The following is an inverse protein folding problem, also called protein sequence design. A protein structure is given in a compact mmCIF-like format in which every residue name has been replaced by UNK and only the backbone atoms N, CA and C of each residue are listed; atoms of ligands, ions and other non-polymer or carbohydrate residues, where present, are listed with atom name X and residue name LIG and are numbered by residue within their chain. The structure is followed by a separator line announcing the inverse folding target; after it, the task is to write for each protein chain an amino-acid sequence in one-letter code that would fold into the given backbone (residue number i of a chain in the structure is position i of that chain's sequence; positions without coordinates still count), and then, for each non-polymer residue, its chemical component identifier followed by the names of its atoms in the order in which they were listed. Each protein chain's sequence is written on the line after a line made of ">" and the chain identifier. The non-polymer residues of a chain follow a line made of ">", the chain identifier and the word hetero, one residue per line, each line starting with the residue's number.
data_IF_926405767802
#
_entry.id   IF_926405767802
#
_cell.length_a   1.000
_cell.length_b   1.000
_cell.length_c   1.000
_cell.angle_alpha   90.00
_cell.angle_beta   90.00
_cell.angle_gamma   90.00
#
_symmetry.space_group_name_H-M   'P 1'
#
loop_
_entity.id
_entity.type
_entity.pdbx_description
1 polymer ?
#
# COMPACT_ATOMS: atom_id res chain seq x y z
N UNK A 1 29.81 -9.77 -60.83
CA UNK A 1 28.94 -8.77 -60.67
C UNK A 1 27.85 -9.29 -60.50
N UNK A 2 26.85 -8.99 -58.98
CA UNK A 2 25.83 -8.49 -59.30
C UNK A 2 24.61 -8.87 -59.87
N UNK A 3 23.18 -8.97 -59.67
CA UNK A 3 22.61 -8.76 -58.26
C UNK A 3 21.37 -9.68 -58.02
N UNK A 4 20.14 -10.37 -57.39
CA UNK A 4 20.68 -10.24 -56.02
C UNK A 4 18.93 -10.90 -55.21
N UNK A 5 19.25 -11.31 -54.47
CA UNK A 5 17.29 -11.66 -53.32
C UNK A 5 16.98 -13.12 -54.43
N UNK A 6 15.88 -13.46 -53.38
CA UNK A 6 15.69 -13.58 -52.30
C UNK A 6 15.72 -14.62 -51.52
N UNK A 7 16.00 -14.49 -49.53
CA UNK A 7 16.08 -15.90 -48.91
C UNK A 7 14.88 -15.53 -48.31
N UNK A 8 14.05 -16.88 -48.71
CA UNK A 8 12.92 -17.27 -48.02
C UNK A 8 13.06 -18.35 -46.37
N UNK A 9 13.20 -17.29 -45.72
CA UNK A 9 13.15 -17.72 -44.33
C UNK A 9 11.95 -18.81 -43.79
N UNK A 10 11.93 -20.19 -43.57
CA UNK A 10 10.86 -20.82 -43.10
C UNK A 10 10.70 -20.95 -41.52
N UNK A 11 11.73 -19.87 -41.22
CA UNK A 11 10.95 -19.43 -39.15
C UNK A 11 10.02 -19.37 -38.88
N UNK A 12 8.45 -19.75 -39.73
CA UNK A 12 7.53 -19.42 -38.65
C UNK A 12 6.72 -21.25 -38.26
N UNK A 13 7.95 -22.00 -37.82
CA UNK A 13 7.83 -23.39 -37.34
C UNK A 13 6.80 -22.81 -35.84
N UNK A 14 6.33 -23.96 -35.80
CA UNK A 14 4.98 -23.58 -35.07
C UNK A 14 5.09 -24.37 -33.41
N UNK A 15 5.15 -23.33 -32.58
CA UNK A 15 5.63 -24.46 -31.04
C UNK A 15 3.95 -25.21 -31.40
N UNK A 16 4.84 -26.69 -32.02
CA UNK A 16 3.28 -27.44 -31.07
C UNK A 16 3.52 -27.84 -29.90
N UNK A 17 2.48 -27.28 -29.47
CA UNK A 17 1.77 -27.68 -28.21
C UNK A 17 1.93 -29.38 -27.72
N UNK A 18 3.26 -29.19 -27.21
CA UNK A 18 3.19 -30.67 -26.60
C UNK A 18 1.74 -31.22 -25.47
N UNK A 19 1.63 -31.84 -26.16
CA UNK A 19 -0.03 -32.37 -25.67
C UNK A 19 0.59 -33.27 -24.35
N UNK A 20 0.85 -32.45 -23.35
CA UNK A 20 1.57 -33.51 -21.82
C UNK A 20 0.67 -34.22 -21.15
N UNK A 21 0.64 -35.43 -20.87
CA UNK A 21 -0.15 -36.10 -20.23
C UNK A 21 -1.04 -35.62 -19.06
N UNK A 22 -0.72 -34.50 -18.78
CA UNK A 22 -1.33 -33.39 -17.51
C UNK A 22 -1.76 -32.15 -17.74
N UNK A 23 -3.48 -32.63 -17.73
CA UNK A 23 -4.29 -31.32 -17.56
C UNK A 23 -4.29 -30.93 -16.21
N UNK A 24 -4.07 -29.72 -16.21
CA UNK A 24 -4.34 -28.91 -15.02
C UNK A 24 -5.72 -28.60 -14.78
N UNK A 25 -6.33 -29.81 -13.76
CA UNK A 25 -7.57 -29.62 -13.51
C UNK A 25 -7.41 -28.68 -12.13
N UNK A 26 -8.34 -27.48 -12.57
CA UNK A 26 -8.88 -26.98 -10.93
C UNK A 26 -9.72 -27.68 -10.53
N UNK A 27 -9.59 -28.30 -8.90
CA UNK A 27 -10.14 -28.48 -7.79
C UNK A 27 -10.90 -27.53 -7.63
N UNK A 28 -12.59 -27.68 -7.52
CA UNK A 28 -13.48 -26.51 -6.95
C UNK A 28 -12.78 -26.26 -5.49
N UNK A 29 -13.06 -25.36 -4.70
CA UNK A 29 -12.92 -24.75 -3.43
C UNK A 29 -13.97 -25.58 -3.33
N UNK A 30 -13.69 -26.27 -2.05
CA UNK A 30 -14.95 -27.02 -1.58
C UNK A 30 -15.68 -25.94 -0.47
N UNK A 31 -16.70 -25.83 -0.73
CA UNK A 31 -18.29 -25.10 0.34
C UNK A 31 -17.87 -25.40 1.23
N UNK A 32 -17.44 -24.68 2.68
CA UNK A 32 -17.03 -23.89 3.95
C UNK A 32 -18.71 -23.88 4.19
N UNK A 33 -18.80 -25.04 5.07
CA UNK A 33 -20.00 -24.75 5.96
C UNK A 33 -20.60 -23.90 6.73
N UNK A 34 -21.32 -22.86 6.63
CA UNK A 34 -21.26 -21.75 7.23
C UNK A 34 -21.33 -21.81 9.42
N UNK A 35 -20.62 -21.68 9.67
CA UNK A 35 -20.35 -21.47 11.13
C UNK A 35 -21.59 -21.21 12.23
N UNK A 36 -22.01 -22.11 13.37
CA UNK A 36 -22.97 -21.51 14.28
C UNK A 36 -22.50 -20.26 14.56
N UNK A 37 -23.05 -19.13 14.36
CA UNK A 37 -23.00 -17.95 15.13
C UNK A 37 -23.91 -17.32 16.39
N UNK A 38 -23.52 -17.31 17.50
CA UNK A 38 -24.31 -16.30 18.71
C UNK A 38 -25.04 -15.70 18.55
N UNK A 39 -25.68 -14.62 19.44
CA UNK A 39 -26.91 -13.96 19.22
C UNK A 39 -26.24 -12.75 18.71
N UNK A 40 -24.97 -12.15 19.48
CA UNK A 40 -24.26 -10.64 19.10
C UNK A 40 -23.53 -11.10 17.45
N UNK A 41 -23.16 -12.19 17.12
CA UNK A 41 -22.34 -12.64 15.94
C UNK A 41 -23.98 -11.82 15.11
N UNK A 42 -24.66 -13.00 15.04
CA UNK A 42 -25.73 -12.86 14.42
C UNK A 42 -26.39 -11.21 14.29
N UNK A 43 -26.38 -10.64 15.24
CA UNK A 43 -26.81 -9.42 15.04
C UNK A 43 -25.58 -8.52 13.75
N UNK A 44 -24.25 -8.96 13.79
CA UNK A 44 -23.24 -8.18 13.15
C UNK A 44 -23.29 -8.45 11.84
N UNK A 45 -24.11 -9.79 11.66
CA UNK A 45 -24.22 -10.18 10.39
C UNK A 45 -25.77 -9.67 9.84
N UNK A 46 -26.37 -9.52 10.58
CA UNK A 46 -28.04 -8.92 10.34
C UNK A 46 -28.12 -7.59 10.03
N UNK A 47 -26.64 -6.68 10.91
CA UNK A 47 -27.11 -5.23 10.60
C UNK A 47 -26.47 -4.65 8.71
N UNK A 48 -27.80 -4.11 8.20
CA UNK A 48 -27.78 -3.80 6.65
C UNK A 48 -26.96 -2.41 6.28
N UNK A 49 -27.55 -1.35 6.94
CA UNK A 49 -27.49 0.02 6.91
C UNK A 49 -26.86 0.38 8.53
N UNK A 50 -26.39 1.76 7.53
CA UNK A 50 -25.23 2.72 8.67
C UNK A 50 -24.21 2.13 9.23
N UNK A 51 -23.37 3.09 10.42
CA UNK A 51 -22.29 2.49 10.65
C UNK A 51 -22.18 1.75 12.10
N UNK A 52 -21.44 0.44 12.56
CA UNK A 52 -21.66 -0.40 13.33
C UNK A 52 -20.22 -0.18 13.90
N UNK A 53 -20.47 -0.01 15.51
CA UNK A 53 -19.09 -0.46 16.60
C UNK A 53 -18.91 -1.92 16.82
N UNK A 54 -18.20 -2.86 16.69
CA UNK A 54 -18.55 -4.09 17.46
C UNK A 54 -17.37 -3.97 18.52
N UNK A 55 -17.71 -4.57 19.71
CA UNK A 55 -16.60 -4.33 20.68
C UNK A 55 -17.05 -5.64 20.76
N UNK A 56 -15.44 -6.28 20.53
CA UNK A 56 -15.55 -7.81 21.19
C UNK A 56 -13.56 -8.15 21.32
N UNK A 57 -13.82 -9.26 22.70
CA UNK A 57 -12.55 -9.27 23.01
C UNK A 57 -11.76 -10.28 22.51
N UNK A 58 -10.65 -11.03 22.88
CA UNK A 58 -9.79 -12.32 22.16
C UNK A 58 -10.35 -13.83 21.93
N UNK A 59 -10.29 -13.92 21.26
CA UNK A 59 -10.96 -15.26 21.30
C UNK A 59 -12.21 -15.26 20.65
N UNK A 60 -13.09 -14.35 20.77
CA UNK A 60 -15.02 -14.13 20.69
C UNK A 60 -15.06 -13.96 18.98
N UNK A 61 -14.67 -14.87 18.47
CA UNK A 61 -14.95 -15.29 16.52
C UNK A 61 -14.74 -13.85 15.82
N UNK A 62 -14.02 -12.72 16.22
CA UNK A 62 -14.03 -11.46 15.07
C UNK A 62 -14.09 -11.91 13.98
N UNK A 63 -12.89 -12.77 13.27
CA UNK A 63 -12.61 -12.94 12.18
C UNK A 63 -13.39 -13.50 11.42
N UNK A 64 -14.04 -14.73 11.97
CA UNK A 64 -15.51 -15.45 11.26
C UNK A 64 -16.84 -14.29 10.97
N UNK A 65 -17.43 -13.54 12.55
CA UNK A 65 -17.69 -12.85 12.56
C UNK A 65 -17.85 -11.57 11.19
N UNK A 66 -17.27 -11.49 10.79
CA UNK A 66 -16.65 -10.34 9.76
C UNK A 66 -16.94 -11.32 8.67
N UNK A 67 -16.44 -12.40 8.23
CA UNK A 67 -16.48 -13.03 6.99
C UNK A 67 -17.90 -13.28 6.43
N UNK A 68 -18.28 -14.14 7.86
CA UNK A 68 -19.92 -13.75 7.27
C UNK A 68 -21.03 -12.86 7.51
N UNK A 69 -20.93 -11.58 8.12
CA UNK A 69 -20.66 -10.46 7.32
C UNK A 69 -21.17 -9.99 6.26
N UNK A 70 -20.02 -10.11 5.67
CA UNK A 70 -18.94 -9.97 3.99
C UNK A 70 -20.19 -10.88 3.65
N UNK A 71 -20.28 -12.14 3.87
CA UNK A 71 -20.85 -13.32 2.86
C UNK A 71 -22.46 -13.20 2.95
N UNK A 72 -23.23 -12.68 3.92
CA UNK A 72 -24.55 -12.33 3.85
C UNK A 72 -25.06 -11.12 3.19
N UNK A 73 -24.02 -9.86 2.91
CA UNK A 73 -24.22 -8.80 2.14
C UNK A 73 -23.84 -9.36 0.52
N UNK A 74 -23.23 -10.41 0.51
CA UNK A 74 -23.32 -10.94 -1.14
C UNK A 74 -24.62 -12.02 -1.63
N UNK A 75 -24.63 -12.69 -0.57
CA UNK A 75 -25.88 -13.54 -0.67
C UNK A 75 -27.34 -12.80 -0.94
N UNK A 76 -27.14 -11.22 0.42
CA UNK A 76 -28.37 -10.54 -0.30
C UNK A 76 -28.55 -9.83 -1.48
N UNK A 77 -27.47 -9.95 -2.31
CA UNK A 77 -27.13 -9.81 -3.91
C UNK A 77 -26.32 -8.81 -4.32
N UNK A 78 -25.79 -8.08 -2.75
CA UNK A 78 -24.63 -7.32 -2.99
C UNK A 78 -23.47 -7.16 -4.11
N UNK A 79 -22.83 -6.51 -4.62
CA UNK A 79 -21.50 -6.44 -5.72
C UNK A 79 -20.28 -6.94 -4.51
N UNK A 80 -19.67 -7.81 -4.64
CA UNK A 80 -18.50 -7.82 -4.22
C UNK A 80 -17.08 -7.05 -4.28
N UNK A 81 -17.55 -6.71 -5.66
CA UNK A 81 -16.73 -5.19 -5.83
C UNK A 81 -16.72 -4.00 -5.22
N UNK A 82 -17.85 -3.68 -4.51
CA UNK A 82 -18.42 -2.58 -3.69
C UNK A 82 -17.95 -2.99 -2.42
N UNK A 83 -17.34 -4.29 -1.73
CA UNK A 83 -17.26 -4.63 -0.28
C UNK A 83 -15.77 -4.48 -0.18
N UNK A 84 -15.10 -3.52 0.35
CA UNK A 84 -13.41 -3.40 0.86
C UNK A 84 -13.71 -3.95 2.66
N UNK A 85 -12.14 -4.77 2.61
CA UNK A 85 -12.07 -5.30 4.00
C UNK A 85 -10.60 -4.62 4.17
N UNK A 86 -10.63 -3.77 5.53
CA UNK A 86 -9.08 -2.99 5.75
C UNK A 86 -8.21 -3.50 7.06
N UNK A 87 -7.39 -4.03 7.30
CA UNK A 87 -6.78 -4.53 8.08
C UNK A 87 -5.29 -4.10 8.47
N UNK A 88 -4.63 -4.19 9.57
CA UNK A 88 -3.41 -3.71 10.06
C UNK A 88 -2.01 -4.60 9.43
N UNK A 89 -1.93 -5.60 9.27
CA UNK A 89 -0.87 -6.72 8.69
C UNK A 89 -1.38 -7.57 7.16
N UNK A 90 -0.56 -7.78 6.19
CA UNK A 90 -0.32 -8.47 5.19
C UNK A 90 -0.63 -9.52 5.07
N UNK A 91 -0.49 -10.18 6.42
CA UNK A 91 -0.99 -11.94 7.08
C UNK A 91 -2.26 -11.47 6.89
N UNK A 92 -2.98 -11.03 8.22
CA UNK A 92 -4.18 -10.61 7.74
C UNK A 92 -4.99 -10.50 6.66
N UNK A 93 -4.40 -9.73 5.99
CA UNK A 93 -5.19 -9.08 4.16
C UNK A 93 -5.55 -10.58 3.58
N UNK A 94 -4.32 -11.22 3.30
CA UNK A 94 -4.07 -12.59 2.65
C UNK A 94 -5.11 -13.57 3.45
N UNK A 95 -5.34 -13.88 4.92
CA UNK A 95 -6.26 -14.85 5.53
C UNK A 95 -7.91 -14.83 5.03
N UNK A 96 -7.84 -13.02 5.50
CA UNK A 96 -9.67 -12.54 5.55
C UNK A 96 -10.02 -12.69 3.50
N UNK A 97 -9.11 -12.53 2.20
CA UNK A 97 -9.28 -12.71 1.46
C UNK A 97 -9.80 -14.39 0.96
N UNK A 98 -8.54 -14.85 1.64
CA UNK A 98 -8.94 -16.88 1.42
C UNK A 98 -9.74 -17.14 2.13
N UNK A 99 -10.15 -16.91 3.05
CA UNK A 99 -11.20 -17.26 4.26
C UNK A 99 -12.55 -16.53 3.08
N UNK A 100 -12.91 -15.09 2.86
CA UNK A 100 -14.20 -14.75 2.10
C UNK A 100 -14.50 -15.60 0.61
N UNK A 101 -12.82 -16.31 0.27
CA UNK A 101 -12.83 -16.79 -1.33
C UNK A 101 -13.86 -18.42 -1.14
N UNK A 102 -13.25 -18.86 -0.23
CA UNK A 102 -13.75 -20.25 0.21
C UNK A 102 -15.12 -20.28 1.02
N UNK A 103 -15.29 -19.25 1.66
CA UNK A 103 -16.81 -19.14 1.96
C UNK A 103 -17.83 -18.58 0.79
N UNK A 104 -17.41 -17.95 -0.18
CA UNK A 104 -18.13 -17.68 -1.19
C UNK A 104 -18.30 -18.29 -2.42
N UNK A 105 -17.18 -19.45 -2.64
CA UNK A 105 -16.91 -20.33 -3.49
C UNK A 105 -16.44 -19.45 -4.98
N UNK A 106 -16.64 -18.24 -4.79
CA UNK A 106 -15.90 -17.53 -6.14
C UNK A 106 -14.48 -16.96 -6.70
N UNK A 107 -13.88 -17.25 -7.89
CA UNK A 107 -12.90 -16.81 -8.49
C UNK A 107 -12.17 -15.23 -8.06
N UNK A 108 -13.25 -14.59 -7.75
CA UNK A 108 -13.24 -13.28 -7.47
C UNK A 108 -14.25 -12.68 -6.24
N UNK A 109 -13.71 -12.82 -4.80
CA UNK A 109 -14.11 -12.06 -3.81
C UNK A 109 -13.93 -10.80 -3.16
N UNK A 110 -14.89 -10.79 -2.71
CA UNK A 110 -14.66 -9.21 -1.94
C UNK A 110 -12.51 -8.70 -1.57
N UNK A 111 -12.34 -7.03 -1.47
CA UNK A 111 -11.09 -7.03 -1.73
C UNK A 111 -10.61 -6.73 -0.18
N UNK A 112 -9.88 -7.86 0.54
CA UNK A 112 -9.15 -7.66 1.63
C UNK A 112 -7.56 -7.68 1.24
N UNK A 113 -7.36 -6.15 2.29
CA UNK A 113 -6.00 -5.65 2.04
C UNK A 113 -5.84 -4.69 3.03
N UNK A 114 -4.29 -4.19 3.19
CA UNK A 114 -3.46 -3.53 3.87
C UNK A 114 -4.18 -1.69 4.01
N UNK A 115 -4.39 -0.73 5.10
CA UNK A 115 -4.34 0.57 4.77
C UNK A 115 -3.58 1.16 3.88
N UNK A 116 -2.26 1.13 4.57
CA UNK A 116 -1.18 1.46 3.29
C UNK A 116 -1.27 0.30 1.82
N UNK A 117 -1.57 -0.48 1.86
CA UNK A 117 -1.80 -1.01 0.24
C UNK A 117 -3.25 -0.89 -0.70
N UNK A 118 -3.94 -0.12 0.22
CA UNK A 118 -5.16 0.85 -0.37
C UNK A 118 -5.00 2.31 -0.54
N UNK A 119 -4.21 2.96 0.36
CA UNK A 119 -3.92 4.10 0.26
C UNK A 119 -2.80 4.64 -1.26
N UNK A 120 -1.99 3.71 -0.91
CA UNK A 120 -1.12 3.39 -2.11
C UNK A 120 -1.64 3.44 -3.08
N UNK A 121 -2.55 2.21 -3.70
CA UNK A 121 -3.63 1.63 -4.51
C UNK A 121 -4.53 2.94 -5.52
N UNK A 122 -4.96 3.95 -4.09
CA UNK A 122 -5.92 4.47 -4.79
C UNK A 122 -5.06 6.24 -4.89
N UNK A 123 -4.07 6.63 -4.48
CA UNK A 123 -2.96 7.38 -4.77
C UNK A 123 -2.54 7.07 -6.24
N UNK A 124 -1.80 6.23 -6.84
CA UNK A 124 -1.41 5.79 -7.82
C UNK A 124 -2.73 5.84 -8.88
N UNK A 125 -4.05 5.39 -8.59
CA UNK A 125 -4.86 5.62 -9.68
C UNK A 125 -5.44 6.80 -10.45
N UNK A 126 -5.12 7.73 -9.28
CA UNK A 126 -5.37 9.28 -9.14
C UNK A 126 -4.23 10.56 -9.02
N UNK A 127 -3.04 10.21 -9.36
CA UNK A 127 -1.48 10.49 -9.17
C UNK A 127 -1.90 11.49 -10.45
N UNK A 128 -1.52 12.83 -10.34
CA UNK A 128 -1.86 13.83 -11.52
C UNK A 128 -0.28 13.76 -12.74
N UNK A 129 -0.47 13.30 -13.76
CA UNK A 129 0.58 13.53 -14.70
C UNK A 129 1.24 14.47 -14.94
N UNK A 130 0.57 15.51 -14.36
CA UNK A 130 1.58 16.99 -14.75
C UNK A 130 2.27 17.08 -13.24
N UNK A 131 2.29 16.70 -12.77
CA UNK A 131 2.91 16.79 -11.17
C UNK A 131 4.15 15.31 -10.95
N UNK A 132 3.90 14.54 -11.60
CA UNK A 132 4.56 13.04 -11.79
C UNK A 132 4.91 12.92 -12.88
N UNK A 133 6.24 12.93 -13.57
CA UNK A 133 7.06 12.37 -15.04
C UNK A 133 6.81 10.88 -14.96
N UNK A 134 7.40 10.42 -13.08
CA UNK A 134 7.19 8.95 -13.36
C UNK A 134 5.89 8.37 -12.55
N UNK A 135 5.26 7.12 -12.63
CA UNK A 135 4.77 6.06 -12.11
C UNK A 135 5.07 6.54 -10.12
N UNK A 136 4.49 6.76 -9.24
CA UNK A 136 4.99 7.23 -7.57
C UNK A 136 5.45 5.64 -7.25
N UNK A 137 6.20 5.76 -6.81
CA UNK A 137 7.44 4.83 -5.96
C UNK A 137 7.50 4.63 -4.35
N UNK A 138 6.91 4.10 -3.47
CA UNK A 138 7.39 3.84 -2.35
C UNK A 138 8.91 3.77 -2.14
N UNK A 139 9.98 4.75 -0.97
CA UNK A 139 10.65 4.58 -0.85
C UNK A 139 10.97 3.51 0.56
N UNK A 140 11.65 2.73 0.46
CA UNK A 140 11.90 1.34 1.91
C UNK A 140 13.02 2.45 2.35
N UNK A 141 12.77 2.32 3.64
CA UNK A 141 13.88 2.61 5.13
C UNK A 141 15.24 3.20 4.27
N UNK A 142 15.76 2.25 3.92
CA UNK A 142 17.56 2.14 3.66
C UNK A 142 17.06 3.30 2.27
N UNK A 143 16.54 3.38 1.35
CA UNK A 143 16.36 4.30 -0.09
C UNK A 143 15.91 6.05 1.26
N UNK A 144 15.11 6.09 2.40
CA UNK A 144 14.62 7.33 2.52
C UNK A 144 15.60 7.91 3.36
N UNK A 145 17.00 6.75 4.08
CA UNK A 145 18.62 7.29 4.67
C UNK A 145 19.31 7.74 3.40
N UNK A 146 19.39 7.14 2.15
CA UNK A 146 20.41 7.90 1.28
C UNK A 146 19.74 9.00 1.14
N UNK A 147 18.56 9.27 0.79
CA UNK A 147 17.93 10.11 -0.17
C UNK A 147 17.63 11.75 0.89
N UNK A 148 17.70 11.03 2.21
CA UNK A 148 17.96 12.28 3.05
C UNK A 148 19.45 12.43 2.95
N UNK A 149 20.20 11.83 3.14
CA UNK A 149 21.50 12.05 3.59
C UNK A 149 22.69 12.54 2.50
N UNK A 150 21.81 12.58 0.97
CA UNK A 150 22.32 13.22 -0.15
C UNK A 150 21.67 14.66 -0.14
N UNK A 151 20.51 14.70 0.16
CA UNK A 151 19.79 16.35 0.32
C UNK A 151 20.41 16.88 1.24
N UNK A 152 20.59 16.70 2.31
CA UNK A 152 21.51 17.43 3.49
C UNK A 152 22.93 17.41 3.25
N UNK A 153 23.97 16.78 2.34
CA UNK A 153 24.96 16.71 2.00
C UNK A 153 25.64 17.90 0.86
N UNK A 154 24.54 17.58 -0.29
CA UNK A 154 24.32 18.63 -1.44
C UNK A 154 23.77 20.15 -1.11
N UNK A 155 23.76 20.63 0.18
CA UNK A 155 23.37 21.62 0.73
C UNK A 155 24.81 22.42 0.67
N UNK A 156 25.47 22.00 1.24
CA UNK A 156 26.59 22.69 1.18
C UNK A 156 27.56 22.60 -0.49
N UNK A 157 27.39 22.27 -1.02
CA UNK A 157 27.17 22.66 -2.55
C UNK A 157 26.85 23.58 -3.46
N UNK A 158 25.22 23.42 -2.98
CA UNK A 158 24.35 24.42 -3.68
C UNK A 158 24.80 25.89 -3.28
N UNK A 159 24.97 25.74 -1.81
CA UNK A 159 25.51 26.87 -1.28
C UNK A 159 26.21 27.91 -1.46
N UNK A 160 27.64 27.12 -1.93
CA UNK A 160 28.59 27.32 -3.07
C UNK A 160 28.55 28.09 -4.48
N UNK A 161 27.54 27.37 -4.86
CA UNK A 161 26.50 27.79 -6.06
C UNK A 161 25.92 29.11 -6.12
N UNK A 162 25.18 29.11 -4.97
CA UNK A 162 24.50 30.23 -4.44
C UNK A 162 23.24 29.96 -5.21
N UNK A 163 22.67 28.69 -5.19
CA UNK A 163 21.40 27.92 -5.72
C UNK A 163 21.02 27.48 -4.00
N UNK A 164 21.17 27.87 -3.02
CA UNK A 164 20.68 27.05 -1.53
C UNK A 164 19.77 27.63 -1.52
N UNK A 165 17.97 27.25 -1.58
CA UNK A 165 17.06 27.83 -0.90
C UNK A 165 17.09 28.00 0.32
N UNK A 166 17.46 26.51 1.28
CA UNK A 166 17.32 26.57 2.46
C UNK A 166 18.66 26.58 3.02
N UNK A 167 18.69 27.42 4.31
CA UNK A 167 20.01 27.87 5.07
C UNK A 167 19.87 27.15 6.34
N UNK A 168 20.66 26.43 6.39
CA UNK A 168 21.16 25.44 7.90
C UNK A 168 21.73 26.86 8.59
N UNK A 169 21.21 26.83 10.46
CA UNK A 169 22.44 27.36 10.79
C UNK A 169 23.86 27.28 11.34
N UNK A 170 24.92 28.08 10.98
CA UNK A 170 26.19 28.11 11.19
C UNK A 170 26.35 26.68 12.13
N UNK A 171 26.22 26.10 13.24
CA UNK A 171 25.77 25.36 14.55
C UNK A 171 25.73 23.95 13.37
N UNK A 172 24.82 23.83 12.98
CA UNK A 172 24.60 22.88 12.59
C UNK A 172 25.26 22.55 10.55
N UNK A 173 25.72 23.42 10.57
CA UNK A 173 26.79 23.14 9.03
C UNK A 173 27.25 21.91 8.80
N UNK A 174 27.96 22.18 9.75
CA UNK A 174 28.99 20.87 10.36
C UNK A 174 28.46 19.48 10.46
N UNK A 175 27.23 19.26 11.02
CA UNK A 175 26.18 17.85 11.01
C UNK A 175 25.77 17.51 9.51
N UNK A 176 25.24 17.94 8.97
CA UNK A 176 25.22 18.03 7.15
C UNK A 176 25.28 16.36 6.40
N UNK A 177 27.04 16.51 6.98
CA UNK A 177 27.37 15.29 6.10
C UNK A 177 27.23 14.17 7.34
N UNK A 178 26.96 14.07 8.13
CA UNK A 178 26.79 13.33 9.23
C UNK A 178 25.38 12.49 9.30
N UNK A 179 25.66 11.01 9.57
CA UNK A 179 24.49 9.70 9.32
C UNK A 179 23.33 9.93 10.81
N UNK A 180 24.34 10.62 11.89
CA UNK A 180 23.53 10.78 13.21
C UNK A 180 22.51 12.06 12.62
N UNK A 181 22.67 13.27 12.47
CA UNK A 181 22.26 14.10 12.07
C UNK A 181 21.20 13.95 10.70
N UNK A 182 21.45 13.04 9.77
CA UNK A 182 20.31 12.44 8.75
C UNK A 182 18.99 11.55 9.53
N UNK A 183 19.80 10.50 10.78
CA UNK A 183 18.61 10.05 11.81
C UNK A 183 17.84 10.79 11.88
N UNK A 184 17.88 11.95 12.68
CA UNK A 184 17.84 12.68 13.73
C UNK A 184 16.67 13.41 12.96
N UNK A 185 16.84 14.03 11.72
CA UNK A 185 15.91 14.67 10.91
C UNK A 185 14.91 14.01 9.88
N UNK A 186 15.15 12.45 9.73
CA UNK A 186 14.27 11.80 9.56
C UNK A 186 13.26 11.34 10.57
N UNK A 187 13.82 11.44 11.68
CA UNK A 187 12.52 11.54 12.69
C UNK A 187 12.20 12.50 13.26
N UNK A 188 12.07 13.89 13.15
CA UNK A 188 11.62 14.61 13.09
C UNK A 188 10.75 15.04 12.46
N UNK A 189 11.02 14.86 10.86
CA UNK A 189 10.05 14.68 9.69
C UNK A 189 8.76 13.78 9.92
N UNK A 190 9.00 11.86 10.45
CA UNK A 190 8.18 11.39 10.94
C UNK A 190 6.96 11.35 11.89
N UNK A 191 7.72 12.09 12.76
CA UNK A 191 6.60 12.36 14.00
C UNK A 191 5.85 13.87 13.91
N UNK A 192 6.50 15.06 12.58
CA UNK A 192 5.90 15.79 12.06
C UNK A 192 4.50 15.32 11.36
N UNK A 193 4.71 14.26 10.30
CA UNK A 193 3.93 13.49 9.59
C UNK A 193 2.86 12.95 10.49
N UNK A 194 3.39 12.32 11.62
CA UNK A 194 2.34 11.38 12.70
C UNK A 194 0.99 12.21 13.57
N UNK A 195 1.48 13.95 13.80
CA UNK A 195 0.74 14.96 13.83
C UNK A 195 -0.09 15.73 13.17
N UNK A 196 0.13 15.41 11.75
CA UNK A 196 -0.55 16.23 10.71
C UNK A 196 0.41 17.53 10.36
N UNK A 197 1.03 17.88 10.73
CA UNK A 197 1.85 18.81 11.07
C UNK A 197 2.67 19.03 9.11
N UNK A 198 2.21 19.49 8.38
CA UNK A 198 2.50 20.18 7.07
C UNK A 198 4.17 21.41 7.68
N UNK A 199 4.61 21.63 6.25
CA UNK A 199 5.74 22.32 6.24
C UNK A 199 5.21 23.57 6.93
N UNK A 200 4.63 24.73 6.28
CA UNK A 200 3.96 25.65 6.61
C UNK A 200 3.58 25.47 8.84
N UNK A 201 3.06 24.37 8.72
CA UNK A 201 2.58 24.23 10.26
C UNK A 201 3.86 24.15 11.07
N UNK A 202 4.68 23.85 10.83
CA UNK A 202 6.55 23.44 11.37
C UNK A 202 6.86 25.10 11.32
N UNK A 203 7.25 25.41 10.41
CA UNK A 203 7.49 26.62 10.15
C UNK A 203 6.74 27.69 10.34
N UNK A 204 5.84 27.99 11.08
CA UNK A 204 5.23 28.67 11.85
C UNK A 204 5.23 28.21 13.59
N UNK A 205 5.37 27.02 13.37
CA UNK A 205 5.87 26.53 15.23
C UNK A 205 6.94 27.29 15.76
N UNK A 206 8.29 27.41 14.68
CA UNK A 206 9.45 27.39 14.79
C UNK A 206 9.04 28.73 14.84
N UNK A 207 8.41 29.90 14.23
CA UNK A 207 8.89 30.82 14.55
C UNK A 207 7.89 31.49 15.62
N UNK A 208 7.18 30.77 16.68
CA UNK A 208 6.31 31.18 17.45
C UNK A 208 7.23 30.42 19.08
N UNK A 209 8.02 29.79 19.08
CA UNK A 209 9.14 29.20 19.60
C UNK A 209 10.25 29.99 20.08
N UNK A 210 10.59 30.63 18.72
CA UNK A 210 11.85 30.99 18.41
C UNK A 210 12.85 30.41 18.45
N UNK A 211 12.99 29.49 17.31
CA UNK A 211 13.49 28.17 17.30
C UNK A 211 13.73 28.52 15.85
N UNK A 212 15.47 28.97 15.45
CA UNK A 212 15.59 28.91 13.90
C UNK A 212 15.74 28.05 13.22
N UNK A 213 16.31 26.99 14.02
CA UNK A 213 16.34 25.29 14.14
C UNK A 213 15.44 24.33 13.30
N UNK A 214 14.10 24.96 13.08
CA UNK A 214 12.77 24.43 13.05
C UNK A 214 12.28 24.83 11.58
#
# INVERSE_FOLDING_TARGET
>A
MSSSTTRHSPHRASRQRTTGAYRLVRTPPGSVEPPLLDAGQRAVVDHTEGPLLVLAGPGTGKTTTLVESVAARVERGGDPARILVLTFSRKAAVELRDRMAARLGAARGPQATTFHSYCYALVRAHQDADLFADPLRLLSGPEQDVTVRELLAGQLDLEKEGLAHVRWPDELRACLTTRGFADEVRAVLARSRELGLGPDALAAFARRTGRPDW
#
